data_IF_435028585728
#
_entry.id   IF_435028585728
#
_cell.length_a   1.000
_cell.length_b   1.000
_cell.length_c   1.000
_cell.angle_alpha   90.00
_cell.angle_beta   90.00
_cell.angle_gamma   90.00
#
_symmetry.space_group_name_H-M   'P 1'
#
loop_
_entity.id
_entity.type
_entity.pdbx_description
1 polymer ?
#
# COMPACT_ATOMS: atom_id res chain seq x y z
N UNK A 1 35.58 13.82 -17.98
CA UNK A 1 34.20 13.57 -17.19
C UNK A 1 32.95 13.20 -17.67
N UNK A 2 32.66 11.95 -18.21
CA UNK A 2 31.78 11.83 -19.40
C UNK A 2 30.56 11.75 -18.36
N UNK A 3 29.25 13.16 -18.43
CA UNK A 3 28.08 12.41 -18.07
C UNK A 3 27.01 11.28 -19.00
N UNK A 4 27.42 9.86 -17.78
CA UNK A 4 26.47 9.05 -18.29
C UNK A 4 24.79 9.37 -18.73
N UNK A 5 24.66 9.58 -19.38
CA UNK A 5 23.16 9.79 -20.13
C UNK A 5 22.33 8.29 -19.70
N UNK A 6 21.54 8.38 -18.29
CA UNK A 6 20.33 7.15 -17.80
C UNK A 6 19.58 7.05 -18.79
N UNK A 7 19.18 6.31 -19.30
CA UNK A 7 17.94 6.00 -19.95
C UNK A 7 16.55 6.42 -18.62
N UNK A 8 16.07 7.44 -19.65
CA UNK A 8 14.19 7.41 -19.11
C UNK A 8 13.61 5.76 -18.87
N UNK A 9 13.45 5.46 -17.38
CA UNK A 9 12.51 4.31 -17.29
C UNK A 9 11.52 5.02 -17.55
N UNK A 10 10.80 4.27 -18.75
CA UNK A 10 9.13 4.37 -19.10
C UNK A 10 8.48 3.58 -17.99
N UNK A 11 8.18 4.51 -16.91
CA UNK A 11 7.20 4.00 -15.28
C UNK A 11 5.64 3.54 -16.06
N UNK A 12 5.76 1.75 -16.60
CA UNK A 12 4.43 1.03 -16.63
C UNK A 12 3.48 1.54 -15.55
N UNK A 13 2.47 2.06 -15.90
CA UNK A 13 1.47 2.73 -15.24
C UNK A 13 1.45 1.51 -13.32
N UNK A 14 1.61 2.40 -12.33
CA UNK A 14 1.99 1.64 -11.03
C UNK A 14 1.08 0.30 -11.02
N UNK A 15 1.82 -0.55 -9.85
CA UNK A 15 1.53 -1.83 -9.46
C UNK A 15 -0.04 -1.87 -8.90
N UNK A 16 -0.11 -0.54 -8.36
CA UNK A 16 -1.44 -0.66 -7.47
C UNK A 16 -2.61 0.24 -8.68
N UNK A 17 -2.64 0.37 -9.64
CA UNK A 17 -3.27 1.17 -10.60
C UNK A 17 -3.86 2.11 -9.74
N UNK A 18 -4.89 2.70 -10.91
CA UNK A 18 -5.54 3.64 -10.58
C UNK A 18 -6.39 3.52 -9.30
N UNK A 19 -6.87 4.01 -8.26
CA UNK A 19 -7.52 3.43 -7.21
C UNK A 19 -8.82 3.13 -7.94
N UNK A 20 -9.65 2.38 -8.20
CA UNK A 20 -11.17 2.05 -7.98
C UNK A 20 -12.35 3.08 -7.84
N UNK A 21 -12.15 3.96 -8.83
CA UNK A 21 -13.47 5.10 -8.07
C UNK A 21 -15.01 4.25 -7.51
N UNK A 22 -15.26 4.63 -6.95
CA UNK A 22 -16.83 4.16 -6.21
C UNK A 22 -17.61 4.94 -6.89
N UNK A 23 -18.24 4.18 -8.01
CA UNK A 23 -18.75 5.49 -8.80
C UNK A 23 -20.22 4.82 -8.93
N UNK A 24 -20.47 3.73 -8.04
CA UNK A 24 -21.74 3.10 -8.04
C UNK A 24 -22.45 3.56 -6.68
N UNK A 25 -21.31 3.94 -5.78
CA UNK A 25 -21.73 4.98 -4.39
C UNK A 25 -21.92 3.67 -3.75
N UNK A 26 -21.24 2.31 -3.51
CA UNK A 26 -21.40 1.36 -2.56
C UNK A 26 -20.84 1.90 -1.09
N UNK A 27 -19.95 2.34 -1.05
CA UNK A 27 -19.82 2.95 0.23
C UNK A 27 -19.83 4.47 0.31
N UNK A 28 -20.62 5.18 -0.37
CA UNK A 28 -21.03 6.22 -0.42
C UNK A 28 -21.60 6.62 1.46
N UNK A 29 -22.70 5.87 2.09
CA UNK A 29 -23.12 6.06 3.07
C UNK A 29 -22.05 6.59 4.46
N UNK A 30 -21.21 5.29 3.70
CA UNK A 30 -19.89 5.68 5.28
C UNK A 30 -19.01 6.44 4.83
N UNK A 31 -18.82 6.96 3.50
CA UNK A 31 -18.09 8.08 3.43
C UNK A 31 -18.32 9.27 3.94
N UNK A 32 -19.91 9.71 3.73
CA UNK A 32 -20.49 10.72 3.87
C UNK A 32 -20.74 11.21 5.94
N UNK A 33 -20.52 9.84 6.54
CA UNK A 33 -20.37 9.77 7.92
C UNK A 33 -19.27 10.20 8.24
N UNK A 34 -18.03 9.78 7.76
CA UNK A 34 -16.47 10.49 7.41
C UNK A 34 -16.47 11.83 7.28
N UNK A 35 -16.42 12.25 6.53
CA UNK A 35 -16.56 13.47 5.78
C UNK A 35 -17.48 14.50 7.06
N UNK A 36 -18.95 13.92 7.25
CA UNK A 36 -19.24 14.61 8.41
C UNK A 36 -19.06 15.00 9.58
N UNK A 37 -18.32 13.61 9.97
CA UNK A 37 -17.14 14.28 11.06
C UNK A 37 -16.35 14.83 11.20
N UNK A 38 -15.61 14.45 10.45
CA UNK A 38 -14.75 15.78 9.84
C UNK A 38 -14.88 16.89 10.40
N UNK A 39 -15.78 17.25 9.61
CA UNK A 39 -16.25 18.84 9.42
C UNK A 39 -17.08 19.30 10.69
N UNK A 40 -17.28 17.98 11.52
CA UNK A 40 -18.20 18.75 13.33
C UNK A 40 -17.25 18.81 13.76
N UNK A 41 -15.95 18.16 13.80
CA UNK A 41 -14.86 18.18 14.51
C UNK A 41 -13.88 19.06 13.89
N UNK A 42 -14.16 19.67 13.14
CA UNK A 42 -13.10 21.45 12.54
C UNK A 42 -11.77 20.90 11.77
N UNK A 43 -12.28 19.94 11.04
CA UNK A 43 -10.93 19.04 10.46
C UNK A 43 -10.18 17.93 11.52
N UNK A 44 -10.33 18.12 12.50
CA UNK A 44 -9.75 16.84 13.25
C UNK A 44 -10.07 15.33 12.69
N UNK A 45 -9.70 15.02 11.52
CA UNK A 45 -9.93 13.46 11.51
C UNK A 45 -9.13 12.94 11.87
N UNK A 46 -8.93 12.92 13.41
CA UNK A 46 -8.05 12.17 14.27
C UNK A 46 -9.56 11.14 15.40
N UNK A 47 -10.18 11.87 15.93
CA UNK A 47 -11.85 11.77 15.92
C UNK A 47 -12.49 10.65 15.83
N UNK A 48 -12.30 10.95 13.95
CA UNK A 48 -13.19 9.94 12.99
C UNK A 48 -12.38 8.80 12.43
N UNK A 49 -10.86 8.20 13.31
CA UNK A 49 -10.62 7.13 12.80
C UNK A 49 -11.43 5.73 12.66
N UNK A 50 -12.63 5.27 13.32
CA UNK A 50 -13.54 4.71 13.36
C UNK A 50 -13.65 4.53 12.19
N UNK A 51 -15.25 5.47 11.61
CA UNK A 51 -15.36 5.87 10.52
C UNK A 51 -14.11 5.88 9.39
N UNK A 52 -13.12 6.33 9.27
CA UNK A 52 -12.47 6.01 8.26
C UNK A 52 -11.95 4.60 8.35
N UNK A 53 -11.79 3.86 8.99
CA UNK A 53 -11.25 2.34 9.32
C UNK A 53 -12.87 1.46 8.40
N UNK A 54 -14.15 1.89 8.70
CA UNK A 54 -15.41 1.27 8.13
C UNK A 54 -15.32 1.40 6.84
N UNK A 55 -14.56 2.57 6.37
CA UNK A 55 -14.96 2.89 4.85
C UNK A 55 -13.64 2.35 4.00
N UNK A 56 -12.40 2.18 4.70
CA UNK A 56 -11.78 1.47 3.72
C UNK A 56 -11.81 0.03 3.83
N UNK A 57 -13.19 -0.54 4.95
CA UNK A 57 -12.82 -2.07 5.25
C UNK A 57 -14.32 -2.40 4.27
N UNK A 58 -15.09 -1.24 4.15
CA UNK A 58 -16.24 -1.31 2.57
C UNK A 58 -15.60 -1.44 1.09
N UNK A 59 -14.46 -0.63 1.10
CA UNK A 59 -13.69 -0.63 -0.04
C UNK A 59 -13.30 -1.99 -0.78
N UNK A 60 -12.51 -2.56 0.60
CA UNK A 60 -12.06 -3.60 0.55
C UNK A 60 -13.20 -4.93 -0.03
N UNK A 61 -14.31 -5.03 1.00
CA UNK A 61 -15.14 -5.68 0.41
C UNK A 61 -16.04 -5.74 -0.68
N UNK A 62 -16.25 -4.54 -1.60
CA UNK A 62 -16.31 -4.20 -2.78
C UNK A 62 -15.44 -4.28 -3.84
N UNK A 63 -14.28 -4.85 -3.86
CA UNK A 63 -13.36 -5.30 -4.56
C UNK A 63 -12.70 -3.26 -5.27
N UNK A 64 -13.19 -2.39 -4.42
CA UNK A 64 -12.47 -1.71 -4.94
C UNK A 64 -11.34 -0.61 -4.09
N UNK A 65 -10.86 -1.71 -3.36
CA UNK A 65 -9.25 -1.73 -3.08
C UNK A 65 -8.79 -2.94 -2.77
N UNK A 66 -7.78 -3.15 -3.13
CA UNK A 66 -6.99 -4.45 -2.57
C UNK A 66 -6.57 -5.15 -1.31
N UNK A 67 -6.99 -6.36 -1.08
CA UNK A 67 -6.85 -7.17 0.13
C UNK A 67 -5.86 -7.00 0.92
N UNK A 68 -5.61 -5.96 2.12
CA UNK A 68 -4.62 -5.58 2.55
C UNK A 68 -5.13 -4.68 4.09
N UNK A 69 -4.75 -6.03 5.38
CA UNK A 69 -5.17 -6.14 6.80
C UNK A 69 -5.31 -4.22 7.19
N UNK A 70 -6.03 -3.52 7.63
CA UNK A 70 -6.11 -2.29 8.53
C UNK A 70 -5.14 -1.94 9.09
N UNK A 71 -4.17 -2.74 9.38
CA UNK A 71 -3.19 -2.52 10.41
C UNK A 71 -2.13 -1.50 9.68
N UNK A 72 -2.18 -1.92 8.29
CA UNK A 72 -1.11 -1.72 7.22
C UNK A 72 -1.77 -0.13 6.79
N UNK A 73 -3.33 -0.03 6.83
CA UNK A 73 -3.56 1.49 6.74
C UNK A 73 -3.21 2.30 7.86
N UNK A 74 -2.24 1.95 9.24
CA UNK A 74 -2.39 2.78 10.20
C UNK A 74 -2.84 2.55 11.03
N UNK A 75 -4.45 1.96 11.20
CA UNK A 75 -5.50 1.84 12.27
C UNK A 75 -5.00 1.02 13.14
N UNK A 76 -5.79 1.44 14.48
CA UNK A 76 -5.22 0.73 15.69
C UNK A 76 -6.55 -0.58 15.85
N UNK A 77 -6.25 -1.27 16.82
CA UNK A 77 -7.44 -1.76 17.99
C UNK A 77 -8.72 -1.51 18.01
N UNK A 78 -8.44 -0.14 18.65
CA UNK A 78 -9.29 0.70 19.28
C UNK A 78 -9.92 1.58 18.20
N UNK A 79 -9.33 1.76 16.91
CA UNK A 79 -9.99 2.04 15.64
C UNK A 79 -10.86 1.27 15.04
N UNK A 80 -10.97 -0.21 15.37
CA UNK A 80 -11.42 -1.25 14.42
C UNK A 80 -12.99 -1.46 15.18
N UNK A 81 -12.35 -1.58 17.09
CA UNK A 81 -13.49 -1.94 17.83
C UNK A 81 -14.11 -0.55 18.81
N UNK A 82 -14.61 0.11 18.04
CA UNK A 82 -14.95 1.29 19.26
C UNK A 82 -16.15 1.15 20.47
N UNK A 83 -16.40 0.10 20.65
CA UNK A 83 -17.32 -0.65 21.84
C UNK A 83 -16.66 -0.91 22.94
N UNK A 84 -15.50 -1.58 22.48
CA UNK A 84 -14.80 -2.29 23.35
C UNK A 84 -14.17 -1.56 24.69
N UNK A 85 -14.04 -1.75 25.91
CA UNK A 85 -12.93 -0.09 26.78
C UNK A 85 -11.77 -1.28 26.42
N UNK A 86 -11.19 0.31 26.25
CA UNK A 86 -9.89 0.54 26.04
C UNK A 86 -8.92 -0.34 27.25
N UNK A 87 -8.67 -1.38 27.35
CA UNK A 87 -7.37 -1.97 28.20
C UNK A 87 -6.39 -1.58 27.63
N UNK A 88 -5.70 -0.66 27.93
CA UNK A 88 -4.51 0.39 27.45
C UNK A 88 -3.36 -0.34 27.90
N UNK A 89 -3.04 -1.31 27.59
CA UNK A 89 -1.60 -1.78 27.82
C UNK A 89 -0.61 -1.96 26.37
N UNK A 90 -0.25 -1.12 25.39
CA UNK A 90 0.46 -0.54 24.23
C UNK A 90 0.84 0.40 24.16
N UNK A 91 1.98 0.88 24.83
CA UNK A 91 2.84 1.99 24.61
C UNK A 91 4.02 0.89 23.31
N UNK A 92 3.43 0.81 22.14
CA UNK A 92 4.25 0.67 21.13
C UNK A 92 5.76 1.67 21.04
N UNK A 93 6.67 1.38 21.61
CA UNK A 93 8.12 2.53 21.08
C UNK A 93 8.31 2.00 19.89
N UNK A 94 8.53 2.97 18.97
CA UNK A 94 8.33 2.80 17.47
C UNK A 94 9.95 1.59 17.24
N UNK A 95 10.36 1.24 17.89
CA UNK A 95 11.56 0.27 17.74
C UNK A 95 10.51 -1.50 17.67
N UNK A 96 9.40 -1.44 18.57
CA UNK A 96 8.41 -2.52 18.81
C UNK A 96 7.80 -3.07 17.08
N UNK A 97 7.63 -1.74 15.90
CA UNK A 97 6.88 -2.12 15.33
C UNK A 97 8.16 -2.74 13.45
N UNK A 98 8.89 -2.26 14.26
CA UNK A 98 10.15 -2.62 12.77
C UNK A 98 10.37 -4.33 13.00
N UNK A 99 9.42 -4.93 12.02
CA UNK A 99 9.65 -5.92 11.76
C UNK A 99 11.11 -6.35 11.20
N UNK A 100 11.89 -7.28 11.72
CA UNK A 100 13.05 -7.91 10.91
C UNK A 100 13.54 -7.31 9.29
N UNK A 101 14.65 -6.33 9.01
CA UNK A 101 14.71 -5.91 7.69
C UNK A 101 14.86 -7.33 7.18
N UNK A 102 14.74 -8.67 7.10
CA UNK A 102 14.79 -9.61 6.37
C UNK A 102 13.10 -10.25 6.16
N UNK A 103 12.45 -9.81 7.06
CA UNK A 103 10.80 -9.79 7.14
C UNK A 103 9.84 -8.92 5.72
N UNK A 104 11.12 -7.73 5.82
CA UNK A 104 10.11 -6.85 5.09
C UNK A 104 9.93 -6.58 3.52
N UNK A 105 9.32 -6.57 3.01
CA UNK A 105 8.73 -6.91 1.36
C UNK A 105 10.24 -6.51 0.38
N UNK A 106 10.73 -5.94 1.01
CA UNK A 106 12.38 -5.28 0.08
C UNK A 106 13.46 -6.18 0.41
N UNK A 107 13.20 -7.09 1.15
CA UNK A 107 14.30 -8.08 1.68
C UNK A 107 14.00 -9.37 0.28
N UNK A 108 12.78 -9.56 0.00
CA UNK A 108 12.31 -10.80 -1.27
C UNK A 108 11.73 -9.87 -2.17
N UNK A 109 12.75 -8.40 -2.49
CA UNK A 109 13.07 -7.98 -3.20
C UNK A 109 12.07 -6.82 -4.32
N UNK A 110 10.74 -6.57 -2.90
CA UNK A 110 10.17 -5.26 -3.57
C UNK A 110 10.05 -4.31 -3.15
N UNK A 111 10.27 -3.58 -4.52
CA UNK A 111 10.97 -1.98 -3.81
C UNK A 111 9.68 -1.34 -4.90
N UNK A 112 8.95 -0.31 -3.79
CA UNK A 112 7.84 0.51 -4.28
C UNK A 112 6.82 0.53 -5.80
N UNK A 113 6.33 -0.61 -5.37
CA UNK A 113 5.75 -1.40 -6.48
C UNK A 113 6.31 -2.59 -6.82
N UNK A 114 7.01 -3.07 -7.43
CA UNK A 114 7.71 -4.25 -8.24
C UNK A 114 8.44 -5.48 -7.46
N UNK A 115 8.38 -6.81 -7.89
CA UNK A 115 9.15 -7.51 -7.72
C UNK A 115 10.53 -7.48 -8.42
N UNK A 116 11.49 -7.31 -7.79
CA UNK A 116 12.84 -6.96 -8.65
C UNK A 116 13.29 -8.42 -9.34
N UNK A 117 12.80 -9.30 -9.43
CA UNK A 117 12.89 -10.21 -9.76
C UNK A 117 12.09 -10.64 -11.17
N UNK A 118 11.29 -9.69 -11.46
CA UNK A 118 10.20 -9.70 -12.85
C UNK A 118 10.74 -8.90 -13.64
N UNK A 119 11.83 -7.87 -12.92
CA UNK A 119 12.64 -6.50 -14.01
C UNK A 119 14.09 -6.88 -14.50
N UNK A 120 14.40 -7.82 -14.05
CA UNK A 120 15.37 -8.10 -14.10
C UNK A 120 16.44 -8.96 -15.32
N UNK A 121 14.93 -10.29 -15.40
CA UNK A 121 14.94 -11.51 -16.55
C UNK A 121 14.68 -11.54 -18.07
N UNK A 122 14.35 -9.81 -18.34
CA UNK A 122 13.81 -9.80 -19.97
C UNK A 122 14.60 -9.34 -20.49
N UNK A 123 15.83 -8.35 -20.25
CA UNK A 123 16.74 -8.17 -21.13
C UNK A 123 18.22 -9.35 -21.41
N UNK A 124 17.80 -10.59 -22.15
CA UNK A 124 18.88 -11.32 -22.80
C UNK A 124 19.18 -10.59 -24.10
N UNK A 125 20.44 -9.47 -23.65
CA UNK A 125 20.98 -8.61 -24.72
C UNK A 125 20.79 -9.76 -26.18
N UNK A 126 21.55 -8.74 -27.11
CA UNK A 126 21.38 -9.94 -28.55
C UNK A 126 22.95 -10.33 -28.41
N UNK A 127 23.92 -9.88 -27.47
CA UNK A 127 25.38 -10.36 -27.56
C UNK A 127 24.88 -11.45 -26.63
N UNK A 128 24.17 -11.72 -25.79
CA UNK A 128 24.05 -12.67 -24.47
C UNK A 128 23.38 -13.88 -25.58
N UNK A 129 22.57 -13.52 -26.63
CA UNK A 129 21.93 -14.40 -27.06
C UNK A 129 22.81 -15.02 -28.39
N UNK A 130 23.89 -14.40 -29.05
CA UNK A 130 24.68 -14.70 -29.75
C UNK A 130 26.06 -15.51 -29.02
N UNK A 131 26.28 -15.08 -27.71
CA UNK A 131 27.33 -16.22 -27.66
C UNK A 131 26.85 -17.34 -26.81
N UNK A 132 25.19 -17.36 -26.48
CA UNK A 132 24.97 -18.70 -25.91
C UNK A 132 24.56 -19.67 -27.66
N UNK A 133 24.94 -19.17 -28.39
CA UNK A 133 25.03 -20.36 -29.37
C UNK A 133 25.84 -20.28 -30.30
N UNK A 134 27.25 -19.71 -29.85
CA UNK A 134 28.69 -19.93 -30.19
C UNK A 134 29.61 -20.73 -29.21
N UNK A 135 28.89 -21.02 -28.00
CA UNK A 135 29.18 -21.96 -26.79
C UNK A 135 28.50 -23.65 -26.77
N UNK A 136 27.83 -23.61 -27.79
CA UNK A 136 26.78 -25.14 -27.62
C UNK A 136 27.64 -25.63 -28.97
#
# INVERSE_FOLDING_TARGET
MTVGTVPRLSVIPPDRGSFPLDHDGACKEISEKYVRCVRELKGNAMGCRHLAAQYMQCRIDNDLLSPEPLTNFGFRERDLNPEEPSQSKDHVTGDALLRSREERKESKGFIAGGSVVDNYAKDESYLSKLLSKFLN
#
